data_IF_413284267125
#
_entry.id   IF_413284267125
#
_cell.length_a   1.000
_cell.length_b   1.000
_cell.length_c   1.000
_cell.angle_alpha   90.00
_cell.angle_beta   90.00
_cell.angle_gamma   90.00
#
_symmetry.space_group_name_H-M   'P 1'
#
loop_
_entity.id
_entity.type
_entity.pdbx_description
1 polymer ?
#
# COMPACT_ATOMS: atom_id res chain seq x y z
N UNK A 1 -3.20 33.67 18.02
CA UNK A 1 -4.20 32.31 17.77
C UNK A 1 -4.85 32.60 16.53
N UNK A 2 -3.66 32.21 15.22
CA UNK A 2 -4.18 32.29 14.40
C UNK A 2 -5.18 31.50 13.80
N UNK A 3 -5.63 31.96 12.73
CA UNK A 3 -7.08 31.05 12.06
C UNK A 3 -6.58 30.44 11.12
N UNK A 4 -6.18 28.98 11.75
CA UNK A 4 -5.63 28.10 10.47
C UNK A 4 -6.75 27.83 9.64
N UNK A 5 -6.09 28.61 8.47
CA UNK A 5 -7.77 28.36 7.58
C UNK A 5 -7.25 27.02 7.28
N UNK A 6 -8.21 25.79 7.52
CA UNK A 6 -8.02 24.43 7.22
C UNK A 6 -8.57 24.22 5.57
N UNK A 7 -9.02 25.07 4.92
CA UNK A 7 -9.63 25.42 3.56
C UNK A 7 -8.39 25.23 3.28
N UNK A 8 -7.57 26.39 2.94
CA UNK A 8 -6.38 26.86 2.58
C UNK A 8 -5.22 25.09 2.58
N UNK A 9 -5.26 24.81 3.50
CA UNK A 9 -3.92 23.74 4.19
C UNK A 9 -5.16 22.09 3.47
N UNK A 10 -6.39 22.64 3.23
CA UNK A 10 -6.61 21.09 2.50
C UNK A 10 -6.50 21.14 1.19
N UNK A 11 -6.80 22.18 0.72
CA UNK A 11 -6.24 22.50 -0.78
C UNK A 11 -4.49 22.07 -1.40
N UNK A 12 -3.82 22.44 -0.52
CA UNK A 12 -2.35 22.18 -1.18
C UNK A 12 -2.06 21.20 -0.71
N UNK A 13 -2.96 20.28 0.51
CA UNK A 13 -2.32 18.68 0.65
C UNK A 13 -3.26 17.99 -0.82
N UNK A 14 -4.25 18.07 -1.09
CA UNK A 14 -4.76 18.12 -1.91
C UNK A 14 -4.23 18.23 -3.39
N UNK A 15 -3.99 18.60 -3.85
CA UNK A 15 -3.16 19.42 -4.96
C UNK A 15 -1.54 18.70 -5.11
N UNK A 16 -0.91 18.55 -3.83
CA UNK A 16 -0.11 17.65 -3.51
C UNK A 16 -0.33 16.44 -3.84
N UNK A 17 -0.72 15.51 -2.83
CA UNK A 17 -1.22 14.33 -2.92
C UNK A 17 -1.43 14.05 -4.66
N UNK A 18 -2.40 14.53 -5.20
CA UNK A 18 -3.06 14.64 -6.62
C UNK A 18 -1.47 14.90 -7.49
N UNK A 19 -0.80 15.38 -7.26
CA UNK A 19 0.81 15.68 -8.55
C UNK A 19 1.39 14.25 -7.95
N UNK A 20 1.65 13.89 -6.86
CA UNK A 20 2.45 12.37 -6.01
C UNK A 20 2.17 11.46 -6.90
N UNK A 21 0.73 11.42 -6.75
CA UNK A 21 0.42 9.85 -7.33
C UNK A 21 -0.20 9.83 -8.65
N UNK A 22 -0.03 11.03 -9.06
CA UNK A 22 -0.26 11.03 -10.72
C UNK A 22 1.34 10.69 -11.55
N UNK A 23 2.84 11.13 -10.70
CA UNK A 23 4.04 10.79 -11.41
C UNK A 23 4.07 8.71 -10.88
N UNK A 24 3.70 8.95 -9.70
CA UNK A 24 3.59 7.41 -9.43
C UNK A 24 2.98 6.52 -10.38
N UNK A 25 1.42 6.94 -10.49
CA UNK A 25 0.74 6.02 -11.27
C UNK A 25 1.54 6.18 -12.98
N UNK A 26 1.69 6.83 -13.20
CA UNK A 26 2.63 7.24 -14.74
C UNK A 26 3.90 6.28 -14.67
N UNK A 27 4.83 6.49 -13.66
CA UNK A 27 5.88 5.36 -13.22
C UNK A 27 5.50 3.96 -13.46
N UNK A 28 4.77 3.75 -12.45
CA UNK A 28 3.89 2.38 -12.36
C UNK A 28 3.52 1.50 -13.76
N UNK A 29 2.85 2.69 -14.26
CA UNK A 29 2.59 2.40 -15.88
C UNK A 29 3.57 1.50 -16.65
N UNK A 30 4.57 2.54 -16.92
CA UNK A 30 5.59 1.97 -17.38
C UNK A 30 6.70 0.70 -17.13
N UNK A 31 7.11 1.32 -15.52
CA UNK A 31 8.03 0.44 -15.00
C UNK A 31 6.95 -1.49 -14.82
N UNK A 32 5.59 -1.67 -14.94
CA UNK A 32 5.49 -2.57 -14.56
C UNK A 32 5.48 -3.04 -13.17
N UNK A 33 5.35 -2.32 -12.27
CA UNK A 33 5.73 -2.76 -10.92
C UNK A 33 4.95 -3.55 -10.11
N UNK A 34 5.39 -4.60 -9.67
CA UNK A 34 4.22 -6.00 -8.84
C UNK A 34 4.95 -6.74 -8.41
N UNK A 35 4.61 -6.60 -6.92
CA UNK A 35 4.77 -7.78 -5.89
C UNK A 35 5.02 -9.11 -6.54
N UNK A 36 3.53 -9.46 -6.70
CA UNK A 36 3.88 -10.91 -7.30
C UNK A 36 4.73 -11.20 -8.97
N UNK A 37 4.94 -10.02 -9.48
CA UNK A 37 5.77 -10.39 -10.82
C UNK A 37 7.23 -10.26 -10.27
N UNK A 38 7.48 -9.69 -9.64
CA UNK A 38 8.93 -9.85 -9.03
C UNK A 38 9.11 -11.03 -8.76
N UNK A 39 8.40 -11.71 -7.69
CA UNK A 39 8.42 -13.11 -6.99
C UNK A 39 7.95 -14.34 -7.99
N UNK A 40 7.05 -14.06 -9.01
CA UNK A 40 6.92 -15.37 -10.16
C UNK A 40 8.35 -14.95 -10.99
N UNK A 41 8.89 -13.91 -11.21
CA UNK A 41 9.84 -13.61 -12.27
C UNK A 41 11.43 -14.29 -11.88
N UNK A 42 11.34 -14.20 -10.53
CA UNK A 42 12.54 -15.28 -9.92
C UNK A 42 12.55 -16.67 -10.32
N UNK A 43 11.59 -17.26 -10.15
CA UNK A 43 11.33 -18.51 -10.54
C UNK A 43 10.82 -19.00 -11.48
N UNK A 44 10.13 -18.12 -12.57
CA UNK A 44 9.85 -18.62 -13.81
C UNK A 44 10.49 -17.91 -15.01
N UNK A 45 10.83 -16.79 -14.78
CA UNK A 45 11.60 -15.93 -16.44
C UNK A 45 13.46 -15.78 -15.67
N UNK A 46 13.66 -16.06 -14.94
CA UNK A 46 15.12 -15.77 -14.40
C UNK A 46 15.45 -14.57 -13.97
N UNK A 47 15.26 -13.50 -14.61
CA UNK A 47 14.97 -12.28 -14.42
C UNK A 47 15.11 -11.29 -13.36
N UNK A 48 16.45 -10.37 -12.87
CA UNK A 48 16.74 -9.57 -11.61
C UNK A 48 16.06 -8.16 -11.66
N UNK A 49 15.39 -8.20 -12.84
CA UNK A 49 15.35 -6.54 -13.05
C UNK A 49 14.07 -5.93 -12.35
N UNK A 50 12.99 -6.62 -12.28
CA UNK A 50 12.31 -6.15 -11.58
C UNK A 50 12.36 -6.34 -9.80
N UNK A 51 13.04 -7.28 -9.82
CA UNK A 51 13.48 -7.84 -7.97
C UNK A 51 14.32 -6.39 -7.61
N UNK A 52 15.45 -5.84 -8.35
CA UNK A 52 16.15 -4.71 -8.11
C UNK A 52 15.56 -3.34 -7.90
N UNK A 53 14.30 -3.06 -8.82
CA UNK A 53 13.22 -2.21 -8.45
C UNK A 53 12.63 -2.45 -7.66
N UNK A 54 12.29 -3.13 -6.63
CA UNK A 54 11.47 -3.68 -5.67
C UNK A 54 12.30 -3.35 -4.51
N UNK A 55 13.70 -3.75 -4.29
CA UNK A 55 14.40 -3.64 -3.16
C UNK A 55 14.65 -1.86 -3.34
N UNK A 56 15.51 -1.56 -4.50
CA UNK A 56 15.43 -0.14 -4.68
C UNK A 56 14.60 1.04 -4.04
N UNK A 57 13.17 0.61 -4.43
CA UNK A 57 12.24 1.66 -3.96
C UNK A 57 11.86 0.93 -2.40
N UNK A 58 11.89 -0.08 -1.82
CA UNK A 58 11.87 -0.06 -0.09
C UNK A 58 12.94 0.49 0.89
N UNK A 59 14.67 0.57 0.15
CA UNK A 59 15.37 1.43 0.17
C UNK A 59 15.15 2.52 -0.03
N UNK A 60 14.58 3.63 -0.33
CA UNK A 60 14.52 4.74 -0.51
C UNK A 60 13.29 5.42 0.28
N UNK A 61 12.19 4.31 0.61
CA UNK A 61 11.12 4.39 1.48
C UNK A 61 11.02 4.15 3.29
N UNK A 62 12.29 3.23 3.22
CA UNK A 62 12.37 3.09 4.46
C UNK A 62 14.02 4.52 4.71
N UNK A 63 14.44 4.84 3.73
CA UNK A 63 15.43 5.66 4.18
C UNK A 63 14.79 7.45 4.50
N UNK A 64 13.83 7.80 3.26
CA UNK A 64 13.07 8.59 3.65
C UNK A 64 11.98 8.88 4.82
N UNK A 65 11.44 7.51 4.91
CA UNK A 65 10.72 7.76 6.25
C UNK A 65 11.30 7.81 7.44
N UNK A 66 12.79 6.99 7.66
CA UNK A 66 13.82 7.78 8.62
C UNK A 66 14.32 8.79 8.77
N UNK A 67 14.62 9.66 8.02
CA UNK A 67 15.08 10.96 7.45
C UNK A 67 13.87 12.18 7.99
N UNK A 68 12.48 11.86 7.84
CA UNK A 68 11.20 12.42 8.04
C UNK A 68 11.07 12.57 9.63
N UNK A 69 11.51 11.15 10.44
CA UNK A 69 11.24 11.16 11.32
C UNK A 69 12.32 11.70 12.52
N UNK A 70 13.10 11.63 12.02
CA UNK A 70 14.59 12.19 12.42
C UNK A 70 15.00 13.51 12.83
N UNK A 71 13.96 14.43 11.61
CA UNK A 71 13.48 16.09 11.47
C UNK A 71 12.56 16.20 12.34
N UNK A 72 12.27 15.34 12.97
CA UNK A 72 10.93 15.24 13.77
C UNK A 72 9.42 16.11 13.24
N UNK A 73 9.49 15.78 11.76
CA UNK A 73 8.22 16.47 11.18
C UNK A 73 7.33 15.36 11.50
N UNK A 74 7.61 14.09 11.65
CA UNK A 74 6.37 12.60 11.89
C UNK A 74 6.46 12.59 12.86
N UNK A 75 5.57 12.05 13.61
CA UNK A 75 5.56 11.83 15.24
C UNK A 75 5.59 10.19 14.82
N UNK A 76 6.16 9.22 14.86
CA UNK A 76 6.22 7.36 14.39
C UNK A 76 4.85 6.83 15.87
N UNK A 77 5.00 7.84 16.88
CA UNK A 77 3.89 7.17 17.88
C UNK A 77 2.37 7.27 17.55
N UNK A 78 2.35 8.60 17.15
CA UNK A 78 0.96 8.99 16.56
C UNK A 78 0.49 7.71 15.64
N UNK A 79 1.40 6.96 15.09
CA UNK A 79 1.15 6.00 13.74
C UNK A 79 0.67 4.91 13.71
N UNK A 80 -0.48 4.37 13.69
CA UNK A 80 -0.91 2.91 13.76
C UNK A 80 -0.49 1.44 13.11
N UNK A 81 1.18 2.03 12.77
CA UNK A 81 1.56 1.10 12.29
C UNK A 81 2.92 0.87 13.20
N UNK A 82 3.12 1.82 14.08
CA UNK A 82 4.10 1.52 15.48
C UNK A 82 3.45 0.70 16.57
N UNK A 83 2.30 0.54 16.55
CA UNK A 83 1.69 0.02 17.62
C UNK A 83 2.50 -0.86 18.51
N UNK A 84 2.60 -1.30 19.45
CA UNK A 84 3.26 -1.88 20.06
C UNK A 84 3.05 -3.64 20.41
N UNK A 85 1.87 -3.63 19.82
CA UNK A 85 0.76 -4.75 19.91
C UNK A 85 1.09 -5.66 18.57
N UNK A 86 2.16 -6.41 18.35
CA UNK A 86 2.59 -7.17 17.10
C UNK A 86 1.84 -8.82 17.34
N UNK A 87 0.35 -8.95 16.82
CA UNK A 87 -0.30 -10.06 17.26
C UNK A 87 0.03 -10.95 15.84
N UNK A 88 1.34 -11.68 16.44
CA UNK A 88 1.99 -12.36 15.78
C UNK A 88 1.49 -13.43 14.74
N UNK A 89 0.03 -14.70 15.47
CA UNK A 89 -0.81 -15.04 14.57
C UNK A 89 -1.47 -14.50 13.81
N UNK A 90 -2.09 -13.18 14.08
CA UNK A 90 -3.15 -12.43 12.84
C UNK A 90 -1.91 -11.87 11.54
N UNK A 91 -0.97 -11.35 11.75
CA UNK A 91 -0.13 -11.25 11.00
C UNK A 91 0.46 -12.29 10.02
N UNK A 92 1.05 -13.51 10.73
CA UNK A 92 0.87 -14.78 9.64
C UNK A 92 -0.18 -14.98 8.87
N UNK A 93 -1.31 -15.63 9.62
CA UNK A 93 -2.33 -16.09 8.86
C UNK A 93 -3.06 -15.08 7.72
N UNK A 94 -2.83 -13.45 7.62
CA UNK A 94 -2.71 -12.31 6.61
C UNK A 94 -2.48 -12.63 6.35
N UNK A 95 -1.69 -12.04 5.67
CA UNK A 95 -0.36 -12.22 5.33
C UNK A 95 -0.33 -13.36 4.13
N UNK A 96 -0.55 -15.30 4.67
CA UNK A 96 -0.69 -16.12 3.63
C UNK A 96 -2.10 -15.97 3.55
N UNK A 97 -3.07 -15.42 3.84
CA UNK A 97 -4.64 -15.36 2.98
C UNK A 97 -4.29 -14.23 2.11
N UNK A 98 -3.71 -12.80 2.33
CA UNK A 98 -3.28 -12.36 1.51
C UNK A 98 -2.78 -12.75 -0.27
N UNK A 99 -1.36 -13.36 -0.01
CA UNK A 99 -0.69 -13.68 -0.63
C UNK A 99 -1.60 -15.28 -1.47
N UNK A 100 -2.22 -15.86 -1.44
CA UNK A 100 -2.76 -16.67 -1.81
C UNK A 100 -4.24 -16.08 -2.87
N UNK A 101 -4.78 -14.78 -2.39
CA UNK A 101 -5.28 -14.12 -2.82
C UNK A 101 -4.90 -13.28 -3.91
N UNK A 102 -3.54 -12.82 -4.36
CA UNK A 102 -3.20 -12.02 -4.94
C UNK A 102 -2.89 -13.40 -6.20
N UNK A 103 -2.21 -14.54 -5.92
CA UNK A 103 -2.47 -15.77 -6.97
C UNK A 103 -3.60 -15.81 -7.75
N UNK A 104 -4.62 -16.26 -6.70
CA UNK A 104 -6.12 -16.05 -7.57
C UNK A 104 -6.73 -15.26 -8.59
N UNK A 105 -6.65 -13.86 -7.84
CA UNK A 105 -6.72 -12.87 -8.06
C UNK A 105 -6.03 -12.57 -9.93
N UNK A 106 -4.76 -12.85 -9.95
CA UNK A 106 -3.70 -12.63 -11.30
C UNK A 106 -3.29 -11.48 -10.95
N UNK A 107 -3.29 -10.89 -10.05
CA UNK A 107 -2.88 -8.94 -9.33
C UNK A 107 -2.60 -8.74 -8.31
N UNK A 108 -1.88 -7.83 -8.57
CA UNK A 108 -1.27 -7.29 -7.25
C UNK A 108 -1.61 -5.65 -6.79
N UNK A 109 -2.33 -5.41 -5.93
CA UNK A 109 -3.09 -3.74 -6.03
C UNK A 109 -2.58 -2.71 -6.48
N UNK A 110 -1.31 -3.01 -6.71
CA UNK A 110 -0.68 -1.95 -7.59
C UNK A 110 -0.81 -2.00 -8.92
N UNK A 111 -0.89 -3.17 -9.39
CA UNK A 111 -1.41 -3.68 -11.16
C UNK A 111 -2.41 -3.34 -11.59
N UNK A 112 -3.48 -3.55 -10.36
CA UNK A 112 -5.04 -3.74 -10.48
C UNK A 112 -5.28 -2.09 -10.68
N UNK A 113 -4.67 -1.12 -9.94
CA UNK A 113 -5.14 0.22 -10.17
C UNK A 113 -4.73 0.62 -11.04
N UNK A 114 -3.41 0.77 -11.79
CA UNK A 114 -3.15 0.59 -13.13
C UNK A 114 -3.74 0.18 -14.04
N UNK A 115 -4.55 -1.17 -14.22
CA UNK A 115 -5.21 -1.88 -15.13
C UNK A 115 -6.64 -1.14 -15.34
N UNK A 116 -6.96 -0.70 -13.88
CA UNK A 116 -8.29 0.23 -13.93
C UNK A 116 -8.28 1.44 -14.48
N UNK A 117 -6.70 2.27 -14.67
CA UNK A 117 -6.61 3.01 -15.72
C UNK A 117 -6.34 2.95 -16.97
N UNK A 118 -6.14 1.39 -17.72
CA UNK A 118 -5.79 0.83 -18.83
C UNK A 118 -7.41 0.79 -19.58
N UNK A 119 -8.43 0.71 -18.66
CA UNK A 119 -9.96 0.19 -19.58
C UNK A 119 -10.24 -1.05 -19.01
N UNK A 120 -9.58 -2.10 -18.05
CA UNK A 120 -9.82 -2.91 -18.19
C UNK A 120 -11.52 -3.12 -16.80
N UNK A 121 -12.19 -3.94 -17.41
CA UNK A 121 -13.63 -4.17 -16.10
C UNK A 121 -13.27 -5.06 -15.54
N UNK A 122 -12.68 -6.16 -15.58
CA UNK A 122 -12.04 -7.09 -14.34
C UNK A 122 -11.36 -6.41 -13.31
N UNK A 123 -10.50 -5.45 -13.75
CA UNK A 123 -9.87 -4.94 -12.66
C UNK A 123 -10.46 -3.95 -11.70
N UNK A 124 -11.85 -3.59 -12.10
CA UNK A 124 -12.68 -2.82 -11.53
C UNK A 124 -12.82 -3.64 -10.37
N UNK A 125 -13.65 -4.62 -10.64
CA UNK A 125 -14.73 -6.00 -9.67
C UNK A 125 -13.97 -6.23 -8.56
N UNK A 126 -12.38 -6.55 -9.05
CA UNK A 126 -11.21 -7.17 -8.47
C UNK A 126 -11.02 -5.86 -7.07
N UNK A 127 -10.95 -4.57 -7.78
CA UNK A 127 -10.25 -3.70 -6.80
C UNK A 127 -11.32 -3.56 -5.78
N UNK A 128 -12.63 -3.25 -5.99
CA UNK A 128 -14.02 -3.20 -5.66
C UNK A 128 -13.76 -4.15 -4.54
N UNK A 129 -13.60 -5.87 -4.68
CA UNK A 129 -14.01 -6.84 -3.67
C UNK A 129 -12.89 -6.21 -2.99
N UNK A 130 -11.74 -6.20 -3.14
CA UNK A 130 -10.43 -5.92 -2.31
C UNK A 130 -10.36 -4.94 -1.28
N UNK A 131 -11.12 -3.56 -1.99
CA UNK A 131 -11.44 -2.36 -1.18
C UNK A 131 -12.14 -2.69 -0.01
N UNK A 132 -13.33 -3.79 -0.06
CA UNK A 132 -14.71 -4.06 0.70
C UNK A 132 -14.07 -5.05 1.72
N UNK A 133 -13.21 -5.92 1.41
CA UNK A 133 -12.37 -7.14 2.52
C UNK A 133 -11.34 -5.86 3.14
N UNK A 134 -11.05 -4.92 2.77
CA UNK A 134 -9.97 -4.26 3.51
C UNK A 134 -11.02 -3.11 4.72
N UNK A 135 -11.49 -3.10 3.73
CA UNK A 135 -12.36 -2.13 4.78
C UNK A 135 -13.70 -3.06 5.97
N UNK A 136 -13.89 -4.08 5.73
CA UNK A 136 -14.49 -4.78 6.52
C UNK A 136 -13.46 -5.35 7.74
N UNK A 137 -12.18 -5.41 7.64
CA UNK A 137 -10.89 -5.63 8.01
C UNK A 137 -10.95 -4.64 8.94
N UNK A 138 -10.92 -3.31 9.23
CA UNK A 138 -10.16 -1.98 9.46
C UNK A 138 -11.51 -1.93 10.05
N UNK A 139 -12.37 -1.57 10.10
CA UNK A 139 -13.98 -1.39 10.80
C UNK A 139 -14.97 -2.56 10.88
N UNK A 140 -14.96 -3.36 10.35
CA UNK A 140 -16.31 -4.55 10.53
C UNK A 140 -15.54 -5.42 12.33
N UNK A 141 -16.23 -6.97 11.59
CA UNK A 141 -16.29 -7.48 12.84
C UNK A 141 -14.86 -8.08 13.52
N UNK A 142 -13.72 -8.38 12.77
CA UNK A 142 -12.30 -8.15 13.23
C UNK A 142 -11.78 -7.05 14.14
N UNK A 143 -12.46 -6.35 13.90
CA UNK A 143 -12.07 -5.10 14.74
C UNK A 143 -12.15 -5.57 16.11
N UNK A 144 -13.55 -5.81 16.56
CA UNK A 144 -14.45 -6.45 18.04
C UNK A 144 -13.03 -6.95 18.81
N UNK A 145 -12.84 -8.19 18.00
CA UNK A 145 -12.04 -9.54 18.29
C UNK A 145 -10.54 -8.62 18.66
N UNK A 146 -10.07 -7.80 17.98
CA UNK A 146 -8.39 -7.30 18.23
C UNK A 146 -8.65 -6.26 19.44
N UNK A 147 -9.25 -5.49 19.81
CA UNK A 147 -9.75 -4.81 20.98
C UNK A 147 -10.40 -5.54 22.55
N UNK A 148 -10.84 -6.60 21.93
CA UNK A 148 -11.49 -7.43 23.28
C UNK A 148 -10.78 -8.57 23.52
N UNK A 149 -10.24 -9.33 22.79
CA UNK A 149 -9.65 -10.59 22.78
C UNK A 149 -8.07 -10.53 23.39
N UNK A 150 -7.19 -9.42 22.88
CA UNK A 150 -5.91 -8.96 22.59
C UNK A 150 -5.87 -7.57 24.24
#
# INVERSE_FOLDING_TARGET
>A
MDVVDINTLSRSVLWASFAITFLLGAVMQKTGFCTMGAVSDIFIMSSWDRLKQWFLAIGIAVIGFTLLSYLGLIDPLKSFYTGNRLLWLSTIVGSILFGFGMVLASGCGSKTLVRIGGGNLKSIIVFMVLGLFAFMTIRGFLGVFRINTL
#
